data_IF_899276818118
#
_entry.id   IF_899276818118
#
_cell.length_a   1.000
_cell.length_b   1.000
_cell.length_c   1.000
_cell.angle_alpha   90.00
_cell.angle_beta   90.00
_cell.angle_gamma   90.00
#
_symmetry.space_group_name_H-M   'P 1'
#
loop_
_entity.id
_entity.type
_entity.pdbx_description
1 polymer ?
#
# COMPACT_ATOMS: atom_id res chain seq x y z
N UNK A 1 6.70 -1.87 -10.73
CA UNK A 1 6.33 -0.70 -10.47
C UNK A 1 4.72 -0.42 -11.76
N UNK A 2 4.10 0.14 -11.07
CA UNK A 2 2.61 0.25 -11.71
C UNK A 2 2.87 1.92 -12.60
N UNK A 3 3.64 1.92 -13.18
CA UNK A 3 4.19 3.45 -13.98
C UNK A 3 3.53 3.06 -15.34
N UNK A 4 3.45 1.38 -15.67
CA UNK A 4 2.75 0.87 -17.27
C UNK A 4 1.41 1.72 -17.32
N UNK A 5 0.36 2.29 -16.26
CA UNK A 5 -0.75 2.57 -16.28
C UNK A 5 -1.29 3.84 -15.93
N UNK A 6 -0.25 4.43 -15.20
CA UNK A 6 -0.62 5.86 -14.27
C UNK A 6 -0.39 6.63 -15.53
N UNK A 7 -1.69 7.37 -15.51
CA UNK A 7 -2.11 8.87 -16.32
C UNK A 7 -2.22 7.89 -17.67
N UNK A 8 -2.41 6.79 -17.56
CA UNK A 8 -2.93 6.77 -19.49
C UNK A 8 -4.55 6.53 -19.84
N UNK A 9 -5.07 5.63 -18.93
CA UNK A 9 -6.79 6.16 -18.69
C UNK A 9 -6.99 6.08 -17.44
N UNK A 10 -8.40 7.47 -17.70
CA UNK A 10 -8.85 8.24 -16.80
C UNK A 10 -9.92 7.83 -15.83
N UNK A 11 -9.85 6.07 -16.28
CA UNK A 11 -10.70 5.64 -15.50
C UNK A 11 -10.04 4.58 -14.33
N UNK A 12 -8.74 4.27 -14.28
CA UNK A 12 -7.65 4.17 -13.50
C UNK A 12 -7.22 4.93 -12.24
N UNK A 13 -7.63 5.10 -11.65
CA UNK A 13 -6.88 5.88 -9.69
C UNK A 13 -5.85 5.27 -9.72
N UNK A 14 -4.83 6.09 -9.08
CA UNK A 14 -3.76 5.13 -8.75
C UNK A 14 -3.11 6.17 -7.39
N UNK A 15 -2.65 5.16 -6.70
CA UNK A 15 -2.10 5.75 -5.52
C UNK A 15 -0.68 5.40 -4.89
N UNK A 16 0.41 5.84 -4.49
CA UNK A 16 1.77 5.57 -4.22
C UNK A 16 1.56 5.70 -2.29
N UNK A 17 1.79 4.30 -1.97
CA UNK A 17 2.25 4.23 -0.74
C UNK A 17 3.65 3.91 -0.64
N UNK A 18 4.32 4.67 0.97
CA UNK A 18 5.49 4.20 0.54
C UNK A 18 5.45 4.12 2.34
N UNK A 19 5.93 3.32 2.42
CA UNK A 19 5.56 2.47 4.18
C UNK A 19 7.17 2.67 4.39
N UNK A 20 7.88 2.80 6.04
CA UNK A 20 8.91 2.62 6.58
C UNK A 20 9.18 1.13 6.68
N UNK A 21 10.52 0.73 6.25
CA UNK A 21 10.75 -0.69 6.57
C UNK A 21 11.02 -0.92 8.08
N UNK A 22 11.71 0.10 8.51
CA UNK A 22 11.93 -0.60 10.18
C UNK A 22 10.40 -0.65 10.71
N UNK A 23 9.39 -0.33 10.49
CA UNK A 23 8.09 -0.85 10.83
C UNK A 23 7.88 -2.16 10.90
N UNK A 24 8.26 -2.85 9.55
CA UNK A 24 7.87 -4.21 9.55
C UNK A 24 9.02 -5.06 9.20
N UNK A 25 10.36 -4.76 8.68
CA UNK A 25 11.34 -5.93 8.52
C UNK A 25 12.32 -5.19 9.58
N UNK A 26 13.54 -5.83 9.87
CA UNK A 26 14.52 -5.82 10.23
C UNK A 26 14.86 -5.34 8.24
N UNK A 27 16.07 -4.07 8.45
CA UNK A 27 16.31 -3.87 7.42
C UNK A 27 17.55 -4.24 7.27
N UNK A 28 18.78 -4.97 7.53
CA UNK A 28 19.64 -5.46 7.41
C UNK A 28 19.70 -6.64 6.64
N UNK A 29 18.69 -7.28 7.78
CA UNK A 29 18.76 -9.04 7.29
C UNK A 29 17.49 -9.39 6.28
N UNK A 30 16.72 -8.17 6.26
CA UNK A 30 15.17 -8.80 5.20
C UNK A 30 13.95 -9.21 5.99
N UNK A 31 14.50 -9.74 6.93
CA UNK A 31 12.95 -10.58 8.24
C UNK A 31 12.29 -9.54 8.78
N UNK A 32 11.04 -10.61 8.84
CA UNK A 32 9.96 -9.87 9.54
C UNK A 32 10.04 -9.62 10.66
N UNK A 33 9.51 -7.79 11.05
CA UNK A 33 9.37 -8.04 12.58
C UNK A 33 8.30 -8.63 13.15
N UNK A 34 7.83 -8.88 14.21
CA UNK A 34 7.15 -8.84 14.98
C UNK A 34 5.66 -8.15 14.26
N UNK A 35 6.14 -6.88 14.46
CA UNK A 35 5.08 -5.78 14.00
C UNK A 35 4.50 -6.25 11.99
N UNK A 36 5.26 -7.05 12.05
CA UNK A 36 4.75 -7.23 10.22
C UNK A 36 3.11 -7.40 9.80
N UNK A 37 2.62 -8.13 10.54
CA UNK A 37 1.17 -8.69 10.70
C UNK A 37 0.05 -7.45 11.12
N UNK A 38 0.68 -6.75 11.93
CA UNK A 38 0.26 -5.50 12.27
C UNK A 38 -0.07 -4.43 11.22
N UNK A 39 1.22 -4.04 10.85
CA UNK A 39 1.18 -3.02 9.81
C UNK A 39 0.93 -3.34 8.63
N UNK A 40 0.62 -4.63 7.74
CA UNK A 40 -0.08 -5.19 6.68
C UNK A 40 -1.63 -5.26 6.92
N UNK A 41 -1.94 -5.32 8.52
CA UNK A 41 -3.53 -5.19 8.77
C UNK A 41 -3.94 -3.77 8.38
N UNK A 42 -3.16 -2.67 9.23
CA UNK A 42 -3.46 -1.61 8.72
C UNK A 42 -3.15 -1.30 7.33
N UNK A 43 -2.47 -1.29 6.44
CA UNK A 43 -2.31 -0.86 5.60
C UNK A 43 -3.70 -1.54 5.13
N UNK A 44 -4.26 -2.74 5.06
CA UNK A 44 -5.04 -3.54 4.29
C UNK A 44 -6.08 -2.86 4.79
N UNK A 45 -6.42 -2.20 5.84
CA UNK A 45 -8.23 -1.46 5.98
C UNK A 45 -7.62 -0.40 5.28
N UNK A 46 -6.97 0.72 5.46
CA UNK A 46 -6.40 2.07 4.81
C UNK A 46 -7.08 1.81 3.58
N UNK A 47 -6.58 0.94 2.83
CA UNK A 47 -6.65 0.62 1.23
C UNK A 47 -7.93 0.51 0.79
N UNK A 48 -8.63 -0.53 2.16
CA UNK A 48 -10.38 -1.15 1.60
C UNK A 48 -11.05 -0.03 1.77
N UNK A 49 -10.54 0.98 3.10
CA UNK A 49 -11.65 2.56 3.06
C UNK A 49 -10.84 3.42 1.98
N UNK A 50 -10.17 3.32 1.18
CA UNK A 50 -9.66 4.28 0.30
C UNK A 50 -11.05 3.95 -1.17
N UNK A 51 -11.08 2.74 -1.30
CA UNK A 51 -11.77 2.08 -2.15
C UNK A 51 -13.49 2.13 -2.15
N UNK A 52 -13.62 1.86 -1.07
CA UNK A 52 -15.08 2.43 -0.41
C UNK A 52 -15.47 3.78 -0.49
N UNK A 53 -14.65 5.02 -0.63
CA UNK A 53 -14.51 6.13 -0.33
C UNK A 53 -14.60 6.64 -1.63
N UNK A 54 -14.05 6.14 -2.55
CA UNK A 54 -13.56 6.44 -4.25
C UNK A 54 -15.32 5.74 -4.84
N UNK A 55 -15.79 6.58 -5.29
CA UNK A 55 -17.05 6.58 -6.66
C UNK A 55 -16.75 5.32 -7.58
N UNK A 56 -17.43 4.10 -7.79
CA UNK A 56 -17.48 3.38 -8.96
C UNK A 56 -18.27 4.33 -9.83
N UNK A 57 -16.98 5.17 -11.00
CA UNK A 57 -16.55 5.64 -12.45
C UNK A 57 -18.24 4.75 -13.25
#
# INVERSE_FOLDING_TARGET
>A
MPMTFYRRDDQVQAVMVEINRALYMDERTGDRLESFALIRGRIQGALEALIQATPKL
#
